data_IF_044417734822
#
_entry.id   IF_044417734822
#
_cell.length_a   1.000
_cell.length_b   1.000
_cell.length_c   1.000
_cell.angle_alpha   90.00
_cell.angle_beta   90.00
_cell.angle_gamma   90.00
#
_symmetry.space_group_name_H-M   'P 1'
#
loop_
_entity.id
_entity.type
_entity.pdbx_description
1 polymer ?
#
# COMPACT_ATOMS: atom_id res chain seq x y z
N UNK A 1 15.69 -23.12 8.11
CA UNK A 1 15.35 -21.50 8.89
C UNK A 1 16.28 -20.98 8.04
N UNK A 2 16.11 -20.00 6.84
CA UNK A 2 16.80 -19.06 5.97
C UNK A 2 17.25 -17.85 7.09
N UNK A 3 18.19 -17.41 6.88
CA UNK A 3 18.83 -16.22 7.78
C UNK A 3 17.89 -15.05 8.09
N UNK A 4 17.15 -14.58 8.91
CA UNK A 4 16.11 -13.59 8.55
C UNK A 4 17.25 -12.30 8.26
N UNK A 5 17.47 -11.39 7.30
CA UNK A 5 17.72 -10.15 7.09
C UNK A 5 17.19 -8.96 7.49
N UNK A 6 17.25 -8.40 8.33
CA UNK A 6 17.08 -7.56 8.92
C UNK A 6 17.77 -6.27 8.43
N UNK A 7 16.98 -5.09 8.45
CA UNK A 7 18.17 -3.70 8.59
C UNK A 7 17.13 -2.91 10.00
N UNK A 8 18.48 -2.24 10.53
CA UNK A 8 17.67 -1.32 11.93
C UNK A 8 18.02 0.12 11.35
N UNK A 9 16.91 0.61 11.52
CA UNK A 9 17.33 1.88 10.90
C UNK A 9 16.81 2.83 12.22
N UNK A 10 17.51 3.91 12.80
CA UNK A 10 16.73 4.90 13.93
C UNK A 10 15.68 5.90 13.08
N UNK A 11 14.52 5.71 13.88
CA UNK A 11 12.92 6.61 13.67
C UNK A 11 13.73 8.04 14.63
N UNK A 12 12.80 9.04 13.78
CA UNK A 12 12.26 10.31 14.84
C UNK A 12 11.84 10.13 15.94
N UNK A 13 12.22 10.78 16.65
CA UNK A 13 11.57 10.76 18.47
C UNK A 13 9.70 12.10 18.10
N UNK A 14 9.70 12.63 17.48
CA UNK A 14 8.97 13.43 17.06
C UNK A 14 7.38 12.62 16.07
N UNK A 15 6.91 12.42 16.76
CA UNK A 15 5.64 11.38 16.40
C UNK A 15 5.20 11.69 14.89
N UNK A 16 5.10 13.07 14.37
CA UNK A 16 4.57 13.02 12.93
C UNK A 16 5.83 12.82 11.78
N UNK A 17 6.88 13.27 12.33
CA UNK A 17 8.12 12.69 11.35
C UNK A 17 8.79 10.86 11.41
N UNK A 18 8.32 10.42 12.84
CA UNK A 18 8.14 9.16 12.82
C UNK A 18 7.35 8.22 11.75
N UNK A 19 5.90 8.95 11.74
CA UNK A 19 5.25 7.81 10.99
C UNK A 19 5.04 8.66 9.39
N UNK A 20 6.07 9.67 9.01
CA UNK A 20 6.32 10.00 7.86
C UNK A 20 7.59 9.03 7.57
N UNK A 21 8.42 8.83 8.34
CA UNK A 21 9.68 7.87 7.79
C UNK A 21 8.79 6.34 7.64
N UNK A 22 8.20 5.91 8.70
CA UNK A 22 7.50 4.49 8.04
C UNK A 22 6.62 4.29 6.98
N UNK A 23 5.91 5.29 6.49
CA UNK A 23 5.32 5.78 5.55
C UNK A 23 5.80 5.53 4.44
N UNK A 24 7.37 6.48 4.50
CA UNK A 24 8.23 6.18 3.32
C UNK A 24 8.61 4.92 2.85
N UNK A 25 8.65 4.22 3.61
CA UNK A 25 9.13 2.91 4.10
C UNK A 25 8.25 2.05 3.28
N UNK A 26 7.21 1.94 3.59
CA UNK A 26 5.91 1.14 3.54
C UNK A 26 5.57 1.53 1.67
N UNK A 27 5.37 2.87 1.42
CA UNK A 27 5.64 3.07 0.15
C UNK A 27 6.55 2.60 -0.90
N UNK A 28 7.79 2.36 -0.18
CA UNK A 28 8.97 2.39 -1.31
C UNK A 28 8.91 0.73 -1.32
N UNK A 29 8.48 -0.24 -0.31
CA UNK A 29 8.65 -1.80 -0.12
C UNK A 29 7.48 -1.75 -1.11
N UNK A 30 6.16 -1.81 -0.65
CA UNK A 30 5.31 -1.99 -1.54
C UNK A 30 5.32 -1.65 -3.46
N UNK A 31 6.02 -0.50 -3.76
CA UNK A 31 6.48 -0.30 -5.11
C UNK A 31 6.91 -1.29 -5.55
N UNK A 32 8.79 -1.87 -4.96
CA UNK A 32 9.57 -2.77 -5.38
C UNK A 32 9.13 -4.22 -5.66
N UNK A 33 7.63 -4.55 -4.19
CA UNK A 33 7.99 -5.83 -4.16
C UNK A 33 6.44 -6.30 -5.02
N UNK A 34 5.77 -5.24 -5.61
CA UNK A 34 4.94 -5.25 -6.25
C UNK A 34 4.88 -5.47 -7.98
N UNK A 35 6.21 -4.92 -8.18
CA UNK A 35 7.15 -4.89 -9.51
C UNK A 35 8.23 -6.57 -9.23
N UNK A 36 8.30 -7.38 -8.84
CA UNK A 36 8.99 -8.45 -8.21
C UNK A 36 8.04 -9.52 -8.96
N UNK A 37 8.61 -10.39 -10.26
CA UNK A 37 7.76 -11.39 -11.33
C UNK A 37 6.79 -12.39 -10.11
N UNK A 38 7.66 -12.62 -9.27
CA UNK A 38 7.16 -14.00 -8.34
C UNK A 38 5.81 -13.16 -7.76
N UNK A 39 6.11 -12.43 -7.11
CA UNK A 39 4.93 -11.80 -6.31
C UNK A 39 3.85 -11.03 -6.82
N UNK A 40 4.05 -10.57 -7.86
CA UNK A 40 2.78 -9.92 -9.16
C UNK A 40 2.66 -11.54 -9.50
N UNK A 41 2.73 -12.51 -10.29
CA UNK A 41 2.44 -13.64 -10.36
C UNK A 41 1.07 -14.12 -9.53
N UNK A 42 1.63 -14.20 -8.11
CA UNK A 42 0.82 -14.56 -6.82
C UNK A 42 -0.22 -13.71 -6.77
N UNK A 43 -0.26 -12.50 -6.65
CA UNK A 43 -0.92 -11.63 -6.49
C UNK A 43 -2.26 -11.63 -7.49
N UNK A 44 -1.56 -11.70 -8.68
CA UNK A 44 -2.97 -11.92 -9.62
C UNK A 44 -3.45 -13.33 -9.94
N UNK A 45 -2.78 -14.52 -9.28
CA UNK A 45 -3.70 -15.62 -9.10
C UNK A 45 -4.25 -15.56 -7.42
N UNK A 46 -4.30 -14.91 -6.72
CA UNK A 46 -4.88 -14.23 -5.39
C UNK A 46 -6.10 -13.91 -5.87
N UNK A 47 -6.22 -12.30 -6.83
CA UNK A 47 -6.89 -11.85 -7.07
C UNK A 47 -8.13 -12.69 -7.87
N UNK A 48 -7.77 -13.25 -8.47
CA UNK A 48 -8.49 -14.47 -9.36
C UNK A 48 -9.33 -13.56 -10.57
N UNK A 49 -10.49 -13.80 -11.39
CA UNK A 49 -10.88 -13.05 -12.41
C UNK A 49 -12.39 -12.11 -11.78
N UNK A 50 -12.67 -10.88 -13.21
CA UNK A 50 -13.63 -10.17 -12.42
C UNK A 50 -13.16 -8.98 -12.31
N UNK A 51 -13.95 -7.85 -12.06
CA UNK A 51 -13.50 -6.43 -12.07
C UNK A 51 -12.70 -5.98 -11.13
N UNK A 52 -12.53 -4.90 -11.16
CA UNK A 52 -11.24 -4.58 -10.43
C UNK A 52 -12.07 -4.61 -8.81
N UNK A 53 -13.06 -3.98 -8.57
CA UNK A 53 -13.89 -4.10 -7.36
C UNK A 53 -14.07 -5.90 -6.51
N UNK A 54 -14.23 -6.88 -7.41
CA UNK A 54 -14.29 -7.90 -7.10
C UNK A 54 -12.74 -8.73 -6.76
N UNK A 55 -11.87 -8.01 -7.81
CA UNK A 55 -10.08 -8.85 -7.43
C UNK A 55 -9.57 -7.96 -5.98
N UNK A 56 -10.43 -7.01 -5.70
CA UNK A 56 -9.84 -5.83 -4.55
C UNK A 56 -10.70 -6.69 -3.57
N UNK A 57 -11.75 -7.14 -3.53
CA UNK A 57 -12.02 -7.52 -2.62
C UNK A 57 -11.43 -9.21 -2.08
N UNK A 58 -11.14 -10.01 -3.28
CA UNK A 58 -10.28 -11.49 -3.35
C UNK A 58 -9.62 -11.21 -2.51
N UNK A 59 -8.37 -9.84 -2.83
CA UNK A 59 -6.82 -9.74 -2.25
C UNK A 59 -6.99 -8.96 -0.58
N UNK A 60 -8.19 -8.44 0.02
CA UNK A 60 -8.49 -7.75 0.67
C UNK A 60 -8.69 -9.01 1.83
N UNK A 61 -9.93 -10.61 1.21
CA UNK A 61 -9.76 -11.46 1.96
C UNK A 61 -8.76 -12.40 2.33
N UNK A 62 -8.23 -12.59 1.53
CA UNK A 62 -6.71 -12.94 1.99
C UNK A 62 -5.67 -12.58 2.81
N UNK A 63 -6.11 -11.12 2.74
CA UNK A 63 -4.67 -10.24 3.84
C UNK A 63 -5.55 -10.52 4.98
N UNK A 64 -7.16 -10.37 5.27
CA UNK A 64 -7.64 -9.85 6.20
C UNK A 64 -7.21 -11.26 7.52
N UNK A 65 -7.18 -10.24 8.66
CA UNK A 65 -6.68 -10.90 10.01
C UNK A 65 -7.90 -11.86 10.27
N UNK A 66 -9.35 -12.00 9.83
CA UNK A 66 -10.63 -13.16 10.26
C UNK A 66 -10.38 -14.22 9.58
N UNK A 67 -9.48 -13.90 8.46
CA UNK A 67 -9.26 -15.75 7.66
C UNK A 67 -7.71 -16.16 8.07
N UNK A 68 -7.52 -15.68 9.51
CA UNK A 68 -6.30 -16.27 9.90
C UNK A 68 -4.86 -16.58 9.38
N UNK A 69 -4.65 -16.17 8.60
CA UNK A 69 -3.69 -16.49 7.52
C UNK A 69 -2.50 -15.77 8.12
N UNK A 70 -2.82 -14.12 8.14
CA UNK A 70 -1.97 -13.19 9.12
C UNK A 70 -2.42 -12.90 10.53
N UNK A 71 -1.30 -13.53 11.59
CA UNK A 71 -1.89 -12.86 12.88
C UNK A 71 -1.22 -11.95 13.38
N UNK A 72 -2.76 -10.88 13.82
CA UNK A 72 -2.09 -10.02 14.47
C UNK A 72 -1.20 -9.84 15.61
N UNK A 73 -0.17 -9.06 15.62
CA UNK A 73 0.93 -9.23 16.54
C UNK A 73 1.53 -7.40 16.67
N UNK A 74 1.87 -7.13 17.90
CA UNK A 74 2.25 -5.46 17.95
C UNK A 74 4.22 -5.82 17.62
N UNK A 75 4.76 -4.78 17.33
CA UNK A 75 5.88 -4.80 17.19
C UNK A 75 6.76 -4.87 18.25
N UNK A 76 6.19 -4.69 19.64
CA UNK A 76 7.19 -5.09 20.62
C UNK A 76 7.41 -6.50 20.67
N UNK A 77 6.13 -7.02 20.60
CA UNK A 77 6.52 -8.67 20.99
C UNK A 77 7.12 -9.19 19.54
N UNK A 78 6.68 -8.39 18.54
CA UNK A 78 7.75 -9.03 17.04
C UNK A 78 9.80 -8.96 17.41
N UNK A 79 9.73 -8.13 17.95
CA UNK A 79 10.91 -7.66 18.12
C UNK A 79 11.71 -7.70 19.03
N UNK A 80 11.11 -8.29 20.42
CA UNK A 80 11.49 -9.16 21.45
C UNK A 80 12.10 -10.63 20.58
N UNK A 81 10.76 -11.41 19.76
CA UNK A 81 11.15 -12.30 19.50
C UNK A 81 12.27 -12.67 18.74
N UNK A 82 12.47 -11.63 17.80
CA UNK A 82 13.59 -11.29 16.57
C UNK A 82 15.18 -11.24 17.12
N UNK A 83 15.08 -10.27 18.27
CA UNK A 83 16.23 -9.38 18.15
C UNK A 83 17.11 -9.19 18.95
N UNK A 84 15.82 -9.97 20.42
CA UNK A 84 16.25 -9.96 21.86
C UNK A 84 16.48 -8.50 22.62
N UNK A 85 15.57 -7.91 21.60
CA UNK A 85 15.15 -6.14 22.37
C UNK A 85 14.21 -6.13 23.14
N UNK A 86 14.34 -5.97 24.10
CA UNK A 86 13.45 -5.74 25.56
C UNK A 86 12.14 -5.00 25.15
N UNK A 87 11.08 -5.89 25.52
CA UNK A 87 9.23 -5.17 25.34
C UNK A 87 8.78 -3.93 25.36
N UNK A 88 9.90 -3.60 26.86
CA UNK A 88 9.95 -1.70 26.84
C UNK A 88 10.91 -0.96 25.86
N UNK A 89 11.66 -1.57 24.98
CA UNK A 89 11.82 -0.50 23.97
C UNK A 89 11.14 -0.72 22.54
N UNK A 90 10.43 0.40 22.48
CA UNK A 90 9.64 0.85 21.25
C UNK A 90 10.22 0.76 20.14
N UNK A 91 9.94 -0.50 19.35
CA UNK A 91 10.36 -0.66 18.44
C UNK A 91 9.28 -0.88 17.02
N UNK A 92 9.69 -0.33 15.90
CA UNK A 92 8.97 -0.69 14.70
C UNK A 92 9.41 -1.51 13.96
N UNK A 93 9.00 -2.25 13.95
CA UNK A 93 9.37 -3.35 12.87
C UNK A 93 8.33 -3.77 11.36
N UNK A 94 8.84 -3.64 10.30
CA UNK A 94 8.13 -3.70 9.24
C UNK A 94 8.41 -5.04 8.18
N UNK A 95 7.71 -5.48 7.85
CA UNK A 95 7.65 -6.64 7.02
C UNK A 95 7.86 -6.32 5.80
N UNK A 96 8.59 -6.89 4.87
CA UNK A 96 8.12 -6.50 3.27
C UNK A 96 7.12 -7.20 2.49
N UNK A 97 6.32 -6.71 1.89
CA UNK A 97 5.51 -7.83 1.28
C UNK A 97 5.74 -8.88 0.81
N UNK A 98 6.93 -9.33 -0.09
CA UNK A 98 7.70 -10.19 -0.17
C UNK A 98 7.38 -10.99 0.55
N UNK A 99 8.42 -11.04 1.88
CA UNK A 99 8.41 -12.09 3.05
C UNK A 99 7.44 -12.22 3.51
N UNK A 100 6.15 -11.23 3.72
CA UNK A 100 5.00 -12.19 3.84
C UNK A 100 4.13 -12.32 3.16
N UNK A 101 4.17 -12.98 2.35
CA UNK A 101 3.72 -13.42 0.69
C UNK A 101 4.44 -15.03 1.08
N UNK A 102 5.94 -14.58 1.52
CA UNK A 102 6.50 -16.25 2.12
C UNK A 102 6.17 -17.07 3.02
N UNK A 103 5.90 -16.02 4.52
CA UNK A 103 5.31 -16.46 5.28
C UNK A 103 4.11 -16.89 5.69
N UNK A 104 3.16 -16.31 4.61
CA UNK A 104 1.79 -16.83 4.84
C UNK A 104 1.25 -17.92 4.11
N UNK A 105 2.55 -18.20 3.15
CA UNK A 105 2.55 -19.84 2.29
C UNK A 105 2.90 -20.41 3.34
N UNK A 106 3.44 -20.62 4.15
CA UNK A 106 3.81 -20.94 5.23
C UNK A 106 3.12 -21.14 6.65
N UNK A 107 2.30 -20.63 6.29
CA UNK A 107 0.71 -20.80 7.71
C UNK A 107 2.02 -19.97 8.96
N UNK A 108 2.97 -18.90 8.95
CA UNK A 108 3.50 -17.97 9.73
C UNK A 108 3.70 -16.44 9.44
N UNK A 109 2.50 -16.13 8.63
CA UNK A 109 2.17 -14.74 8.34
C UNK A 109 1.68 -13.83 10.22
N UNK A 110 2.39 -12.76 10.00
CA UNK A 110 2.36 -12.47 11.87
C UNK A 110 2.87 -10.78 10.84
N UNK A 111 2.02 -9.85 11.82
CA UNK A 111 2.25 -8.35 11.53
C UNK A 111 1.45 -7.23 12.54
N UNK A 112 1.35 -6.58 12.55
CA UNK A 112 0.57 -5.12 12.86
C UNK A 112 0.27 -4.50 11.69
N UNK A 113 -0.63 -3.56 12.07
CA UNK A 113 -1.63 -2.71 11.13
C UNK A 113 -0.68 -2.13 9.96
N UNK A 114 0.60 -1.91 10.09
CA UNK A 114 1.21 -1.22 9.22
C UNK A 114 1.63 -2.51 7.80
N UNK A 115 1.91 -3.78 8.91
CA UNK A 115 2.23 -4.71 7.94
C UNK A 115 1.34 -4.98 7.07
N UNK A 116 0.21 -5.06 7.35
CA UNK A 116 -1.13 -5.88 7.16
C UNK A 116 -1.40 -4.66 5.60
N UNK A 117 -1.53 -3.35 5.96
CA UNK A 117 -1.41 -2.34 4.98
C UNK A 117 -0.22 -2.19 3.96
N UNK A 118 0.99 -2.58 4.79
CA UNK A 118 2.05 -2.14 3.38
C UNK A 118 1.86 -3.88 1.78
N UNK A 119 1.43 -4.76 2.79
CA UNK A 119 1.06 -6.03 2.14
C UNK A 119 -0.10 -5.82 1.27
N UNK A 120 -1.25 -5.66 1.74
CA UNK A 120 -2.66 -5.80 0.29
C UNK A 120 -2.33 -4.50 -0.41
N UNK A 121 -1.63 -3.71 -0.07
CA UNK A 121 -1.59 -2.30 -0.76
C UNK A 121 -0.31 -3.05 -1.96
N UNK A 122 0.29 -3.71 -1.94
CA UNK A 122 1.73 -4.10 -2.66
C UNK A 122 0.44 -5.26 -3.69
N UNK A 123 -0.63 -5.91 -3.00
CA UNK A 123 -1.08 -7.15 -3.87
C UNK A 123 -2.40 -6.35 -4.87
N UNK A 124 -2.97 -5.04 -3.93
CA UNK A 124 -3.59 -4.15 -4.97
C UNK A 124 -2.45 -3.55 -5.94
N UNK A 125 -1.35 -2.75 -6.11
CA UNK A 125 -0.81 -2.39 -6.99
C UNK A 125 -0.09 -3.63 -8.20
N UNK A 126 0.23 -4.61 -7.44
CA UNK A 126 0.69 -5.50 -8.35
C UNK A 126 -0.68 -6.38 -9.63
N UNK A 127 -1.83 -5.72 -9.20
CA UNK A 127 -2.63 -6.09 -10.01
C UNK A 127 -3.37 -4.48 -10.64
N UNK A 128 -2.89 -3.63 -10.59
CA UNK A 128 -3.09 -2.66 -11.37
C UNK A 128 -4.22 -1.91 -10.60
N UNK A 129 -4.64 -1.98 -9.53
CA UNK A 129 -5.82 -1.35 -8.59
C UNK A 129 -5.04 -0.10 -8.01
N UNK A 130 -5.62 1.16 -8.25
CA UNK A 130 -5.30 2.12 -7.39
C UNK A 130 -5.55 2.12 -5.99
N UNK A 131 -4.40 2.63 -4.87
CA UNK A 131 -4.74 2.52 -3.93
C UNK A 131 -4.10 3.31 -3.03
N UNK A 132 -4.43 3.98 -1.60
CA UNK A 132 -3.80 4.82 -0.61
C UNK A 132 -3.46 4.20 0.75
N UNK A 133 -2.38 4.59 1.25
CA UNK A 133 -1.93 4.49 2.83
C UNK A 133 -3.62 5.20 3.19
N UNK A 134 -3.99 5.28 4.57
CA UNK A 134 -5.01 6.29 4.98
C UNK A 134 -4.16 5.44 6.41
N UNK A 135 -3.46 7.15 7.26
CA UNK A 135 -3.56 6.99 8.88
C UNK A 135 -4.46 8.52 9.20
N UNK A 136 -4.68 7.62 10.84
CA UNK A 136 -5.77 8.12 11.26
C UNK A 136 -5.54 8.15 13.01
N UNK A 137 -5.96 9.14 13.32
CA UNK A 137 -6.18 9.03 14.86
C UNK A 137 -7.19 8.50 15.88
N UNK A 138 -6.42 7.22 15.83
CA UNK A 138 -7.81 5.78 16.66
C UNK A 138 -7.66 6.11 18.00
N UNK A 139 -6.59 6.09 18.59
CA UNK A 139 -6.41 5.74 20.27
C UNK A 139 -6.78 6.99 21.07
N UNK A 140 -7.88 7.05 21.83
CA UNK A 140 -7.97 7.94 22.50
C UNK A 140 -7.16 8.25 24.09
N UNK A 141 -5.67 8.13 23.82
CA UNK A 141 -4.75 8.44 24.74
C UNK A 141 -3.77 9.10 24.22
N UNK A 142 -4.00 9.16 22.76
CA UNK A 142 -3.08 10.01 22.13
C UNK A 142 -4.13 10.76 20.97
N UNK A 143 -4.58 11.25 20.98
CA UNK A 143 -6.06 11.89 19.76
C UNK A 143 -5.21 12.65 19.23
N UNK A 144 -4.19 13.23 19.56
CA UNK A 144 -3.38 14.50 18.22
C UNK A 144 -2.75 13.55 17.36
N UNK A 145 -2.42 12.39 17.89
CA UNK A 145 -1.29 11.47 16.68
C UNK A 145 -1.74 10.69 15.97
N UNK A 146 -1.09 10.10 14.64
CA UNK A 146 -1.50 8.84 13.83
C UNK A 146 -1.35 7.47 14.80
N UNK A 147 -1.95 6.86 14.67
CA UNK A 147 -2.24 5.35 15.86
C UNK A 147 -2.56 4.12 15.28
N UNK A 148 -2.99 4.51 14.06
CA UNK A 148 -3.34 3.03 12.92
C UNK A 148 -3.26 3.24 11.36
N UNK A 149 -3.07 2.66 10.63
CA UNK A 149 -2.83 2.78 9.05
C UNK A 149 -3.90 1.74 8.46
N UNK A 150 -4.19 1.54 7.53
CA UNK A 150 -5.12 0.60 6.98
C UNK A 150 -5.04 1.61 5.39
N UNK A 151 -6.06 0.66 4.40
CA UNK A 151 -5.51 0.91 2.84
C UNK A 151 -7.24 1.41 2.27
N UNK A 152 -6.88 1.96 1.47
CA UNK A 152 -8.42 2.44 0.41
C UNK A 152 -8.07 1.89 -0.81
N UNK A 153 -8.90 1.34 -1.81
CA UNK A 153 -8.46 1.11 -2.71
C UNK A 153 -9.63 2.08 -3.67
N UNK A 154 -8.92 2.16 -4.78
CA UNK A 154 -9.33 2.69 -6.26
C UNK A 154 -10.08 1.90 -7.29
N UNK A 155 -11.12 0.69 -6.94
CA UNK A 155 -11.02 0.35 -8.15
C UNK A 155 -12.08 0.82 -9.32
N UNK A 156 -11.98 0.22 -10.23
CA UNK A 156 -12.67 1.22 -11.73
C UNK A 156 -14.21 0.12 -11.55
N UNK A 157 -15.38 0.54 -11.71
CA UNK A 157 -16.48 -0.05 -11.79
C UNK A 157 -17.37 -0.43 -13.00
N UNK A 158 -17.94 -1.40 -13.66
CA UNK A 158 -18.40 -1.11 -14.87
C UNK A 158 -19.19 0.09 -15.22
N UNK A 159 -19.03 0.91 -14.87
CA UNK A 159 -19.72 1.90 -15.57
C UNK A 159 -18.47 2.86 -15.68
N UNK A 160 -16.96 2.46 -15.87
CA UNK A 160 -15.43 3.61 -15.79
C UNK A 160 -15.39 4.38 -14.65
N UNK A 161 -15.99 4.12 -13.59
CA UNK A 161 -16.09 5.55 -12.66
C UNK A 161 -15.20 4.61 -11.16
N UNK A 162 -14.59 5.53 -10.81
CA UNK A 162 -13.53 5.65 -9.61
C UNK A 162 -14.15 4.96 -8.39
N UNK A 163 -14.37 4.06 -7.82
CA UNK A 163 -14.86 3.95 -6.54
C UNK A 163 -13.92 4.06 -5.29
N UNK A 164 -14.59 4.31 -4.13
CA UNK A 164 -13.64 4.82 -3.33
C UNK A 164 -13.94 3.46 -2.33
N UNK A 165 -12.81 2.65 -2.26
CA UNK A 165 -13.18 1.74 -1.25
C UNK A 165 -12.44 1.06 0.15
N UNK A 166 -12.86 1.60 1.44
CA UNK A 166 -11.60 1.01 2.64
C UNK A 166 -11.59 -0.48 2.81
N UNK A 167 -10.37 -0.51 3.07
CA UNK A 167 -9.73 -2.05 3.17
C UNK A 167 -8.81 -2.46 4.58
N UNK A 168 -9.49 -2.02 5.49
CA UNK A 168 -8.49 -2.42 6.96
C UNK A 168 -8.61 -3.98 6.73
N UNK A 169 -7.91 -4.35 6.47
CA UNK A 169 -7.13 -5.46 6.48
C UNK A 169 -6.77 -5.90 7.99
N UNK A 170 -6.39 -5.38 9.15
CA UNK A 170 -5.96 -5.62 10.40
C UNK A 170 -7.10 -5.53 11.59
N UNK A 171 -8.18 -4.74 11.37
CA UNK A 171 -9.28 -3.95 12.28
C UNK A 171 -10.07 -4.24 11.17
N UNK A 172 -10.25 -4.13 10.54
CA UNK A 172 -11.90 -3.95 9.89
C UNK A 172 -12.95 -5.40 9.61
N UNK A 173 -14.04 -4.77 10.07
CA UNK A 173 -15.16 -5.79 9.89
C UNK A 173 -15.76 -6.34 8.38
N UNK A 174 -15.95 -5.84 7.79
CA UNK A 174 -15.99 -5.96 6.57
C UNK A 174 -15.45 -5.28 5.19
N UNK A 175 -15.29 -5.54 3.78
CA UNK A 175 -14.66 -4.96 3.16
C UNK A 175 -15.90 -3.15 3.19
N UNK A 176 -15.33 -2.55 3.09
CA UNK A 176 -15.83 -1.34 3.36
C UNK A 176 -15.87 -0.43 4.71
N UNK A 177 -15.95 -1.13 5.65
CA UNK A 177 -15.87 -0.71 7.06
C UNK A 177 -14.45 0.38 7.13
N UNK A 178 -14.45 0.87 7.99
CA UNK A 178 -13.79 2.13 8.01
C UNK A 178 -13.27 3.01 9.14
N UNK A 179 -12.28 2.61 10.11
CA UNK A 179 -12.11 3.29 11.69
C UNK A 179 -12.64 4.78 11.76
N UNK A 180 -13.67 5.24 12.50
CA UNK A 180 -14.20 6.07 12.94
C UNK A 180 -12.88 7.35 12.95
N UNK A 181 -13.08 8.54 12.18
CA UNK A 181 -12.09 9.40 12.37
C UNK A 181 -12.95 10.21 13.62
N UNK A 182 -12.52 9.93 14.67
CA UNK A 182 -13.43 10.68 15.94
C UNK A 182 -12.50 11.93 16.42
N UNK A 183 -11.55 11.84 16.12
CA UNK A 183 -10.53 12.85 16.55
C UNK A 183 -10.23 13.73 15.23
N UNK A 184 -10.63 13.90 14.50
CA UNK A 184 -10.22 14.47 13.19
C UNK A 184 -8.72 14.40 12.55
N UNK A 185 -7.83 13.87 12.80
CA UNK A 185 -6.85 13.36 12.27
C UNK A 185 -6.83 11.73 11.46
N UNK A 186 -6.30 12.83 10.46
CA UNK A 186 -6.82 12.14 9.22
C UNK A 186 -6.27 12.49 7.75
N UNK A 187 -5.36 11.80 7.21
CA UNK A 187 -4.57 11.67 5.88
C UNK A 187 -4.39 10.70 4.84
N UNK A 188 -4.51 10.68 3.37
CA UNK A 188 -4.62 9.70 2.76
C UNK A 188 -2.99 9.89 1.85
N UNK A 189 -2.30 9.01 1.68
CA UNK A 189 -1.31 8.70 1.19
C UNK A 189 -0.86 7.76 0.22
N UNK A 190 -0.88 8.56 -1.05
CA UNK A 190 -1.10 7.71 -2.49
C UNK A 190 -0.04 6.56 -2.59
N UNK A 191 -0.23 5.58 -2.79
CA UNK A 191 0.69 4.42 -2.95
C UNK A 191 1.09 4.50 -5.04
N UNK A 192 0.19 4.27 -5.23
CA UNK A 192 0.08 4.37 -6.50
C UNK A 192 -1.50 4.88 -6.99
N UNK A 193 -1.17 6.06 -7.59
CA UNK A 193 -2.50 7.06 -8.36
C UNK A 193 -2.97 6.66 -9.48
N UNK A 194 -3.85 5.89 -10.30
CA UNK A 194 -3.88 5.85 -11.45
C UNK A 194 -4.23 6.80 -12.49
N UNK A 195 -5.52 7.91 -11.88
CA UNK A 195 -5.37 8.52 -12.20
C UNK A 195 -4.41 10.16 -13.05
N UNK A 196 -3.43 10.05 -11.94
CA UNK A 196 -2.42 10.94 -11.89
C UNK A 196 -1.66 10.20 -13.49
N UNK A 197 -1.32 8.73 -13.14
CA UNK A 197 -0.19 8.37 -14.19
C UNK A 197 -1.24 8.37 -15.11
N UNK A 198 -2.61 7.75 -15.46
CA UNK A 198 -3.47 8.65 -16.73
C UNK A 198 -3.52 9.80 -17.06
N UNK A 199 -3.67 11.01 -16.12
CA UNK A 199 -3.21 12.12 -16.77
C UNK A 199 -2.01 12.50 -17.15
N UNK A 200 -0.68 12.15 -16.53
CA UNK A 200 0.62 12.61 -16.36
C UNK A 200 0.79 12.21 -18.75
N UNK A 201 -0.15 10.57 -18.76
CA UNK A 201 0.22 9.72 -19.85
C UNK A 201 -0.35 10.83 -20.58
N UNK A 202 -1.36 10.91 -20.41
CA UNK A 202 -2.37 11.90 -21.54
C UNK A 202 -1.95 13.31 -21.97
N UNK A 203 -1.13 13.84 -21.05
CA UNK A 203 -0.21 15.40 -21.05
C UNK A 203 0.93 15.06 -21.62
N UNK A 204 1.44 13.81 -21.73
CA UNK A 204 2.82 13.52 -22.21
C UNK A 204 2.78 13.49 -23.80
N UNK A 205 1.34 12.59 -23.78
CA UNK A 205 1.38 12.39 -25.14
C UNK A 205 0.53 13.56 -26.30
N UNK A 206 -0.51 14.37 -25.52
CA UNK A 206 -0.43 15.78 -26.18
C UNK A 206 0.57 16.44 -26.57
N UNK A 207 1.33 16.60 -26.03
CA UNK A 207 2.88 17.58 -25.78
C UNK A 207 3.81 16.98 -26.60
N UNK A 208 3.98 15.36 -27.40
CA UNK A 208 4.30 14.82 -28.13
C UNK A 208 3.87 14.96 -29.43
N UNK A 209 2.15 14.89 -29.41
CA UNK A 209 1.34 15.03 -30.65
C UNK A 209 1.79 16.42 -31.06
N UNK A 210 1.75 17.48 -30.26
CA UNK A 210 2.08 18.83 -30.22
C UNK A 210 3.25 19.27 -31.17
N UNK A 211 4.09 18.49 -30.44
CA UNK A 211 5.52 18.49 -30.69
C UNK A 211 5.77 17.94 -32.28
N UNK A 212 5.20 17.15 -32.48
CA UNK A 212 5.51 16.61 -34.00
C UNK A 212 4.92 17.72 -34.86
N UNK A 213 3.62 17.85 -34.54
CA UNK A 213 2.65 19.05 -35.39
C UNK A 213 3.81 20.59 -35.60
N UNK A 214 4.05 20.54 -34.79
CA UNK A 214 5.23 21.68 -35.00
C UNK A 214 6.53 21.72 -35.81
N UNK A 215 6.80 20.64 -35.38
CA UNK A 215 8.24 20.40 -36.19
C UNK A 215 7.61 19.86 -37.69
N UNK A 216 6.33 19.49 -38.10
CA UNK A 216 5.90 19.48 -39.35
C UNK A 216 5.78 20.16 -40.00
N UNK A 217 5.06 21.58 -39.44
CA UNK A 217 5.03 22.97 -39.86
C UNK A 217 5.98 23.67 -40.27
N UNK A 218 6.91 23.17 -39.22
CA UNK A 218 8.65 23.89 -39.56
C UNK A 218 9.19 23.48 -40.80
N UNK A 219 9.01 22.11 -40.62
CA UNK A 219 10.04 21.62 -42.51
C UNK A 219 8.90 21.56 -43.54
N UNK A 220 7.60 21.99 -43.46
CA UNK A 220 6.14 22.68 -44.78
C UNK A 220 6.77 24.13 -44.95
N UNK A 221 7.24 24.50 -44.07
CA UNK A 221 8.40 26.19 -43.97
C UNK A 221 9.00 26.43 -45.24
N UNK A 222 10.02 25.43 -44.66
CA UNK A 222 11.28 25.37 -45.25
C UNK A 222 11.52 24.54 -46.78
N UNK A 223 10.57 23.51 -46.97
CA UNK A 223 10.25 23.29 -48.43
C UNK A 223 9.52 24.22 -49.30
N UNK A 224 8.71 25.42 -48.76
CA UNK A 224 8.27 26.09 -50.00
C UNK A 224 8.36 27.67 -49.85
N UNK A 225 9.70 27.68 -49.06
CA UNK A 225 10.43 28.94 -48.58
C UNK A 225 11.71 29.05 -50.04
#
# INVERSE_FOLDING_TARGET
LGEVKYRVQNLSWDPDTQVGQTLALMLERAAQDSADPWFKARAVGLAGEGSEKSRAYSLYQHAWKKNGRIRFQRDEVTGAGIGGYPEEEVIETSIRPLDMARYVDEGKGVGDCDDFSCYLAALLKANGIGCAFVTVGADERVPTQFSHVYVVAYPVNDAGQVERLPLDASHGEYPGWEVPNQYGKYKEWPVWDRLAWLVGNAVGTAALALGIWWGAKQVWKVAHS
#
